data_IF_046253105186
#
_entry.id   IF_046253105186
#
_cell.length_a   1.000
_cell.length_b   1.000
_cell.length_c   1.000
_cell.angle_alpha   90.00
_cell.angle_beta   90.00
_cell.angle_gamma   90.00
#
_symmetry.space_group_name_H-M   'P 1'
#
loop_
_entity.id
_entity.type
_entity.pdbx_description
1 polymer ?
#
# COMPACT_ATOMS: atom_id res chain seq x y z
N UNK A 1 17.22 38.29 -54.84
CA UNK A 1 18.18 38.07 -53.40
C UNK A 1 17.07 37.46 -52.01
N UNK A 2 16.75 37.04 -51.78
CA UNK A 2 15.71 35.90 -50.46
C UNK A 2 16.72 35.80 -49.40
N UNK A 3 16.40 36.42 -48.50
CA UNK A 3 16.97 36.28 -47.46
C UNK A 3 16.23 35.00 -46.63
N UNK A 4 16.20 33.85 -46.32
CA UNK A 4 15.66 33.26 -45.26
C UNK A 4 15.44 33.49 -43.88
N UNK A 5 14.28 33.88 -43.54
CA UNK A 5 14.34 33.78 -41.77
C UNK A 5 14.27 32.56 -41.43
N UNK A 6 15.28 32.88 -40.22
CA UNK A 6 15.41 31.69 -39.54
C UNK A 6 14.71 31.70 -38.03
N UNK A 7 13.11 31.49 -38.46
CA UNK A 7 12.51 31.22 -37.21
C UNK A 7 12.70 30.21 -36.59
N UNK A 8 13.45 30.62 -35.40
CA UNK A 8 14.02 29.92 -33.70
C UNK A 8 12.68 29.53 -33.45
N UNK A 9 12.06 28.13 -33.24
CA UNK A 9 11.05 27.87 -32.44
C UNK A 9 11.49 27.74 -31.26
N UNK A 10 11.66 28.65 -30.38
CA UNK A 10 11.94 28.54 -28.61
C UNK A 10 10.60 27.38 -27.98
N UNK A 11 10.94 26.36 -28.06
CA UNK A 11 10.21 25.09 -26.98
C UNK A 11 10.48 25.35 -25.67
N UNK A 12 9.46 25.95 -25.07
CA UNK A 12 9.26 25.89 -23.95
C UNK A 12 8.88 24.60 -22.90
N UNK A 13 10.09 23.88 -23.00
CA UNK A 13 9.70 22.68 -21.60
C UNK A 13 9.68 23.15 -20.66
N UNK A 14 7.70 22.91 -20.17
CA UNK A 14 7.63 23.11 -18.87
C UNK A 14 7.88 22.01 -17.82
N UNK A 15 9.00 22.62 -17.14
CA UNK A 15 8.95 21.85 -16.05
C UNK A 15 8.18 21.32 -15.24
N UNK A 16 7.56 20.64 -15.56
CA UNK A 16 6.14 20.10 -14.40
C UNK A 16 6.76 19.58 -13.17
N UNK A 17 7.39 19.91 -11.95
CA UNK A 17 8.17 19.18 -10.89
C UNK A 17 7.03 19.03 -10.33
N UNK A 18 6.25 17.85 -10.91
CA UNK A 18 5.44 16.78 -10.33
C UNK A 18 6.13 16.70 -8.64
N UNK A 19 5.39 17.14 -7.49
CA UNK A 19 5.91 17.14 -6.18
C UNK A 19 5.29 15.97 -5.89
N UNK A 20 6.71 15.09 -5.65
CA UNK A 20 6.49 13.46 -5.81
C UNK A 20 6.35 13.33 -3.79
N UNK A 21 5.23 13.30 -3.38
CA UNK A 21 5.20 13.00 -1.95
C UNK A 21 6.01 12.00 -1.63
N UNK A 22 7.05 11.73 -0.34
CA UNK A 22 7.54 10.87 -0.03
C UNK A 22 7.24 9.64 -0.03
N UNK A 23 5.58 9.90 0.48
CA UNK A 23 5.22 8.31 0.44
C UNK A 23 3.35 8.50 -0.53
N UNK A 24 2.97 7.38 -0.39
CA UNK A 24 1.84 7.56 -0.84
C UNK A 24 0.72 7.72 0.44
N UNK A 25 -0.50 9.37 -0.25
CA UNK A 25 -1.46 9.54 0.75
C UNK A 25 -1.92 8.32 1.89
N UNK A 26 -2.36 7.67 0.91
CA UNK A 26 -2.57 5.91 2.08
C UNK A 26 -2.30 5.75 2.67
N UNK A 27 -0.48 5.56 2.71
CA UNK A 27 0.18 5.71 4.30
C UNK A 27 1.08 6.73 4.94
N UNK A 28 0.01 7.87 4.77
CA UNK A 28 0.29 9.05 5.61
C UNK A 28 -1.06 9.63 6.51
N UNK A 29 -0.69 9.84 7.53
CA UNK A 29 -1.53 10.16 8.41
C UNK A 29 -1.50 12.26 8.97
N UNK A 30 -2.17 12.81 9.14
CA UNK A 30 -2.64 14.01 9.08
C UNK A 30 -1.74 14.63 10.69
N UNK A 31 -0.75 15.46 10.75
CA UNK A 31 0.39 15.64 11.64
C UNK A 31 -0.37 17.39 11.70
N UNK A 32 -1.23 17.70 11.13
CA UNK A 32 -1.30 19.06 11.38
C UNK A 32 -1.42 19.57 12.87
N UNK A 33 -1.82 19.15 13.57
CA UNK A 33 -1.67 19.28 15.61
C UNK A 33 -0.78 18.88 15.85
N UNK A 34 0.58 18.71 15.17
CA UNK A 34 1.72 18.70 15.71
C UNK A 34 2.59 20.03 16.09
N UNK A 35 4.27 19.85 16.35
CA UNK A 35 5.12 20.60 16.54
C UNK A 35 5.85 20.91 15.70
N UNK A 36 6.34 21.60 15.01
CA UNK A 36 7.51 21.83 14.34
C UNK A 36 8.77 22.29 15.08
N UNK A 37 9.65 21.53 15.24
CA UNK A 37 10.90 21.68 15.65
C UNK A 37 12.32 21.48 14.45
N UNK A 38 12.78 23.18 14.26
CA UNK A 38 13.45 22.80 12.96
C UNK A 38 13.13 22.57 11.63
N UNK A 39 13.46 21.10 11.20
CA UNK A 39 13.15 20.42 9.90
C UNK A 39 12.61 19.26 10.63
N UNK A 40 12.33 19.11 11.76
CA UNK A 40 11.56 18.04 12.25
C UNK A 40 10.61 18.35 12.48
N UNK A 41 9.17 17.31 12.29
CA UNK A 41 8.07 17.98 12.95
C UNK A 41 7.84 16.75 13.83
N UNK A 42 7.18 16.72 15.32
CA UNK A 42 6.94 16.27 16.02
C UNK A 42 5.39 15.99 16.17
N UNK A 43 4.93 14.73 16.22
CA UNK A 43 3.80 14.79 16.55
C UNK A 43 3.19 13.37 17.74
N UNK A 44 2.33 12.76 18.21
CA UNK A 44 2.04 12.01 19.42
C UNK A 44 3.40 11.44 19.86
N UNK A 45 4.13 11.90 20.31
CA UNK A 45 5.87 11.27 20.35
C UNK A 45 6.18 10.75 19.07
N UNK A 46 5.83 10.80 18.05
CA UNK A 46 6.68 10.70 16.67
C UNK A 46 7.36 11.63 16.24
N UNK A 47 8.38 11.78 15.58
CA UNK A 47 9.22 12.56 14.99
C UNK A 47 9.64 12.30 13.87
N UNK A 48 9.06 12.92 12.52
CA UNK A 48 8.87 13.01 10.91
C UNK A 48 10.46 14.20 11.00
N UNK A 49 10.72 13.60 10.09
CA UNK A 49 11.84 14.34 9.39
C UNK A 49 11.40 14.94 7.98
N UNK A 50 12.52 16.13 7.50
CA UNK A 50 11.48 16.92 6.61
C UNK A 50 11.51 15.90 5.36
N UNK A 51 11.99 14.77 4.83
CA UNK A 51 11.71 13.56 4.14
C UNK A 51 10.65 12.79 4.32
N UNK A 52 10.29 13.08 5.35
CA UNK A 52 9.08 11.81 5.68
C UNK A 52 7.72 12.50 5.93
N UNK A 53 7.49 13.58 5.76
CA UNK A 53 6.39 14.58 5.54
C UNK A 53 6.24 15.94 4.62
N UNK A 54 5.07 16.01 4.16
CA UNK A 54 5.05 16.75 3.39
C UNK A 54 3.48 17.59 3.29
N UNK A 55 3.28 18.89 2.80
CA UNK A 55 2.24 19.69 2.86
C UNK A 55 1.65 19.40 1.91
N UNK A 56 -0.16 19.10 2.02
CA UNK A 56 -1.00 19.52 0.42
C UNK A 56 -2.01 20.04 1.19
N UNK A 57 -2.59 21.15 0.37
CA UNK A 57 -3.56 21.93 0.59
C UNK A 57 -3.55 22.61 2.07
N UNK A 58 -2.62 23.05 2.73
CA UNK A 58 -2.55 23.51 3.88
C UNK A 58 -2.10 22.33 5.26
N UNK A 59 -2.73 21.46 4.75
CA UNK A 59 -2.70 20.40 6.03
C UNK A 59 -0.97 20.03 6.12
N UNK A 60 -0.60 18.66 6.62
CA UNK A 60 0.80 18.51 6.94
C UNK A 60 0.78 16.96 7.36
N UNK A 61 1.07 16.27 6.14
CA UNK A 61 0.82 14.76 6.37
C UNK A 61 2.00 14.06 6.58
N UNK A 62 2.20 13.06 7.29
CA UNK A 62 3.44 12.22 7.87
C UNK A 62 3.13 10.95 7.41
N UNK A 63 4.66 10.17 6.85
CA UNK A 63 4.76 9.19 6.43
C UNK A 63 4.68 8.06 7.81
N UNK A 64 3.67 8.09 8.09
CA UNK A 64 4.08 7.15 9.32
C UNK A 64 4.32 5.93 9.69
N UNK A 65 4.54 5.11 8.20
CA UNK A 65 4.99 3.72 8.06
C UNK A 65 6.90 4.06 7.83
N UNK A 66 7.35 5.07 7.42
CA UNK A 66 8.92 5.77 7.04
C UNK A 66 9.44 5.60 8.94
N UNK A 67 8.51 6.11 9.84
CA UNK A 67 8.86 6.28 11.59
C UNK A 67 8.45 4.79 12.20
N UNK A 68 7.54 4.31 11.50
CA UNK A 68 6.99 3.05 12.53
C UNK A 68 6.75 1.73 11.83
N UNK A 69 7.09 0.65 12.53
CA UNK A 69 6.63 -0.59 11.47
C UNK A 69 5.03 -0.60 10.90
N UNK A 70 4.39 -0.52 10.36
CA UNK A 70 3.23 -0.55 9.73
C UNK A 70 2.47 -1.88 8.96
N UNK A 71 1.55 -2.19 9.71
CA UNK A 71 0.41 -3.09 8.79
C UNK A 71 -0.38 -2.52 8.06
N UNK A 72 -1.06 -2.70 6.94
CA UNK A 72 -1.89 -2.47 6.05
C UNK A 72 -3.29 -3.56 6.36
N UNK A 73 -4.76 -2.69 6.29
CA UNK A 73 -6.10 -3.48 6.34
C UNK A 73 -6.78 -2.96 5.74
N UNK A 74 -7.35 -3.39 5.18
CA UNK A 74 -8.13 -3.43 3.78
C UNK A 74 -9.23 -2.81 4.30
N UNK A 75 -9.96 -2.59 5.23
CA UNK A 75 -10.97 -1.70 6.54
C UNK A 75 -10.07 -1.30 7.44
N UNK A 76 -11.43 -0.52 8.03
CA UNK A 76 -10.97 0.22 9.14
C UNK A 76 -10.69 -1.46 10.30
N UNK A 77 -10.42 -0.62 12.02
CA UNK A 77 -10.57 -1.40 13.21
C UNK A 77 -11.47 -2.28 13.26
N UNK A 78 -12.37 -2.01 13.57
CA UNK A 78 -13.96 -2.24 13.79
C UNK A 78 -14.65 -2.63 12.57
N UNK A 79 -13.98 -2.74 11.25
CA UNK A 79 -14.41 -3.59 9.91
C UNK A 79 -13.79 -4.60 9.34
N UNK A 80 -14.61 -5.41 8.59
CA UNK A 80 -13.72 -6.63 7.68
C UNK A 80 -14.14 -6.64 5.84
N UNK A 81 -13.51 -6.66 5.22
CA UNK A 81 -13.63 -6.95 4.10
C UNK A 81 -14.86 -8.19 4.13
N UNK A 82 -16.00 -7.92 3.31
CA UNK A 82 -17.16 -8.39 2.98
C UNK A 82 -16.63 -9.48 1.43
N UNK A 83 -16.40 -10.32 1.59
CA UNK A 83 -16.24 -11.05 -0.14
C UNK A 83 -17.23 -11.68 -0.52
N UNK A 84 -17.92 -11.71 -1.52
CA UNK A 84 -16.90 -11.22 -2.48
C UNK A 84 -17.37 -9.45 -3.20
N UNK A 85 -18.13 -8.77 -2.38
CA UNK A 85 -18.64 -7.28 -2.94
C UNK A 85 -17.69 -6.34 -2.51
N UNK A 86 -16.34 -6.95 -1.37
CA UNK A 86 -15.07 -6.06 -1.74
C UNK A 86 -15.90 -4.96 -0.67
N UNK A 87 -16.55 -4.51 0.47
CA UNK A 87 -17.08 -3.81 0.69
C UNK A 87 -16.84 -3.71 2.57
N UNK A 88 -16.48 -2.83 3.10
CA UNK A 88 -16.39 -2.83 4.43
C UNK A 88 -17.55 -3.12 5.21
N UNK A 89 -17.45 -4.34 5.76
CA UNK A 89 -18.92 -4.11 6.59
C UNK A 89 -18.09 -4.62 7.87
N UNK A 90 -19.70 -4.93 9.31
CA UNK A 90 -19.24 -4.94 10.34
C UNK A 90 -18.46 -5.91 11.03
N UNK A 91 -17.23 -6.46 11.88
CA UNK A 91 -16.06 -7.52 12.12
C UNK A 91 -17.08 -8.52 12.94
N UNK A 92 -17.04 -9.29 13.03
CA UNK A 92 -17.99 -10.72 13.97
C UNK A 92 -16.57 -10.86 15.09
N UNK A 93 -15.75 -11.23 14.40
CA UNK A 93 -14.69 -11.92 15.22
C UNK A 93 -13.38 -11.12 15.09
N UNK A 94 -11.88 -11.05 15.87
CA UNK A 94 -10.89 -10.52 15.89
C UNK A 94 -9.99 -11.94 15.22
N UNK A 95 -9.50 -11.36 13.26
CA UNK A 95 -8.64 -12.61 12.88
C UNK A 95 -7.24 -12.89 13.73
N UNK A 96 -6.84 -13.91 13.14
CA UNK A 96 -5.41 -13.88 13.20
C UNK A 96 -4.50 -14.14 12.64
N UNK A 97 -3.41 -13.48 12.33
CA UNK A 97 -2.74 -12.87 11.59
C UNK A 97 -1.42 -13.94 11.93
N UNK A 98 -0.47 -14.41 10.76
CA UNK A 98 0.72 -15.37 10.74
C UNK A 98 2.23 -14.17 10.65
N UNK A 99 2.54 -14.10 11.73
CA UNK A 99 3.82 -13.63 11.89
C UNK A 99 5.19 -14.30 11.98
N UNK A 100 5.93 -13.88 11.63
CA UNK A 100 7.60 -14.63 11.08
C UNK A 100 8.49 -14.02 11.90
N UNK A 101 8.84 -14.84 13.22
CA UNK A 101 10.24 -14.02 13.98
C UNK A 101 11.28 -15.14 14.13
N UNK A 102 12.47 -15.05 13.77
CA UNK A 102 13.76 -15.63 14.02
C UNK A 102 13.62 -16.88 13.72
N UNK A 103 12.75 -17.44 12.79
CA UNK A 103 12.48 -18.87 12.11
C UNK A 103 11.29 -19.14 12.87
N UNK A 104 10.43 -18.71 13.60
CA UNK A 104 9.74 -18.92 14.22
C UNK A 104 7.78 -18.07 13.31
N UNK A 105 7.06 -19.22 12.88
CA UNK A 105 5.68 -18.60 12.44
C UNK A 105 4.87 -18.63 13.68
N UNK A 106 4.31 -17.75 13.98
CA UNK A 106 3.09 -17.81 15.17
C UNK A 106 1.88 -16.93 14.64
N UNK A 107 0.83 -17.33 15.20
CA UNK A 107 -0.34 -16.73 15.01
C UNK A 107 -1.24 -15.85 16.09
N UNK A 108 -1.16 -14.38 15.94
CA UNK A 108 -1.59 -13.43 16.61
C UNK A 108 -2.65 -12.40 16.22
N UNK A 109 -3.47 -12.16 16.96
CA UNK A 109 -4.42 -10.91 17.02
C UNK A 109 -4.00 -9.95 17.28
N UNK A 110 -3.35 -9.72 18.28
CA UNK A 110 -2.32 -8.51 18.78
C UNK A 110 -1.75 -7.51 17.40
N UNK A 111 -1.72 -6.64 17.51
CA UNK A 111 -1.27 -5.72 16.29
C UNK A 111 -0.71 -4.64 17.06
N UNK A 112 -0.24 -4.23 18.05
CA UNK A 112 0.18 -3.39 19.08
C UNK A 112 1.59 -2.69 18.72
N UNK A 113 2.46 -3.72 18.12
CA UNK A 113 3.85 -3.46 17.64
C UNK A 113 3.93 -3.06 16.28
N UNK A 114 2.82 -2.76 15.60
CA UNK A 114 2.62 -1.64 14.56
C UNK A 114 1.55 -0.73 14.49
N UNK A 115 1.60 0.41 13.14
CA UNK A 115 0.67 1.22 12.73
C UNK A 115 -0.19 0.21 12.20
N UNK A 116 -1.74 0.72 12.47
CA UNK A 116 -2.13 -0.28 11.71
C UNK A 116 -2.76 1.06 10.70
N UNK A 117 -2.38 0.89 9.54
CA UNK A 117 -3.04 1.99 8.35
C UNK A 117 -4.23 1.18 7.61
N UNK A 118 -5.01 1.83 7.26
CA UNK A 118 -6.66 1.34 6.61
C UNK A 118 -6.88 1.74 5.07
N UNK A 119 -7.38 0.98 4.19
CA UNK A 119 -7.81 1.19 2.62
C UNK A 119 -7.19 0.01 2.18
N UNK A 120 -7.56 0.24 0.22
CA UNK A 120 -7.39 -0.48 -0.75
C UNK A 120 -5.89 -0.49 -0.93
N UNK A 121 -5.42 -1.42 -1.05
CA UNK A 121 -3.93 -1.77 -1.68
C UNK A 121 -3.51 -1.26 -2.94
N UNK A 122 -4.78 -1.27 -3.83
CA UNK A 122 -4.63 -0.50 -5.37
C UNK A 122 -5.04 0.29 -5.37
N UNK A 123 -4.19 0.93 -5.85
CA UNK A 123 -4.30 2.79 -5.93
C UNK A 123 -4.97 3.19 -7.48
N UNK A 124 -4.39 1.92 -7.90
CA UNK A 124 -5.04 2.06 -10.28
C UNK A 124 -4.73 0.90 -10.52
N UNK A 125 -5.68 0.38 -11.48
CA UNK A 125 -5.22 -0.90 -12.00
C UNK A 125 -4.65 -2.07 -12.31
N UNK A 126 -4.25 -2.18 -11.01
CA UNK A 126 -3.99 -3.63 -10.62
C UNK A 126 -5.11 -4.98 -10.41
N UNK A 127 -4.86 -5.76 -10.36
CA UNK A 127 -5.30 -6.78 -10.43
C UNK A 127 -5.27 -7.20 -8.87
N UNK A 128 -6.43 -7.33 -7.98
CA UNK A 128 -6.50 -7.75 -6.31
C UNK A 128 -6.33 -9.45 -6.88
N UNK A 129 -5.48 -10.32 -6.27
CA UNK A 129 -5.17 -11.15 -5.42
C UNK A 129 -5.26 -11.73 -4.47
N UNK A 130 -6.49 -12.35 -4.28
CA UNK A 130 -7.13 -13.31 -2.68
C UNK A 130 -6.31 -14.81 -3.06
N UNK A 131 -5.58 -14.74 -1.71
CA UNK A 131 -4.45 -16.03 -1.48
C UNK A 131 -4.71 -16.27 -0.05
N UNK A 132 -4.44 -17.92 0.32
CA UNK A 132 -4.79 -18.43 1.31
C UNK A 132 -3.68 -17.99 2.03
N UNK A 133 -3.96 -18.16 3.36
CA UNK A 133 -2.93 -18.00 4.65
C UNK A 133 -1.83 -18.98 4.58
N UNK A 134 -1.62 -20.41 4.34
CA UNK A 134 -0.75 -21.00 4.42
C UNK A 134 0.39 -20.46 3.63
N UNK A 135 0.67 -19.82 2.86
CA UNK A 135 1.70 -19.43 2.28
C UNK A 135 2.16 -17.64 2.64
N UNK A 136 1.50 -17.23 2.87
CA UNK A 136 1.70 -15.77 3.43
C UNK A 136 2.09 -15.42 5.17
N UNK A 137 2.92 -14.54 5.33
CA UNK A 137 3.44 -14.15 6.54
C UNK A 137 3.44 -13.00 6.66
N UNK A 138 3.50 -11.90 8.42
CA UNK A 138 3.75 -10.58 8.07
C UNK A 138 5.63 -10.47 8.63
N UNK A 139 6.31 -10.03 8.18
CA UNK A 139 7.62 -10.08 8.86
C UNK A 139 7.46 -8.93 9.64
N UNK A 140 8.85 -8.94 11.00
CA UNK A 140 8.75 -7.66 11.34
C UNK A 140 9.07 -6.43 10.92
N UNK A 141 9.60 -6.01 9.61
CA UNK A 141 9.47 -4.97 9.45
C UNK A 141 7.84 -4.29 8.82
N UNK A 142 6.56 -5.01 9.03
CA UNK A 142 5.37 -4.99 8.21
C UNK A 142 5.10 -5.61 6.64
N UNK A 143 6.15 -6.30 6.05
CA UNK A 143 5.92 -6.09 4.84
C UNK A 143 5.39 -7.88 4.67
N UNK A 144 4.52 -8.14 3.68
CA UNK A 144 3.93 -9.46 3.64
C UNK A 144 4.70 -10.41 2.78
N UNK A 145 5.20 -11.54 3.42
CA UNK A 145 5.91 -12.43 2.30
C UNK A 145 5.18 -13.65 2.12
N UNK A 146 5.36 -13.75 0.85
CA UNK A 146 4.72 -15.25 -0.19
C UNK A 146 5.24 -16.38 0.16
N UNK A 147 5.18 -17.10 0.67
CA UNK A 147 6.39 -18.51 0.06
C UNK A 147 6.27 -19.09 -0.98
N UNK A 148 4.87 -18.83 -1.72
CA UNK A 148 4.60 -19.56 -3.06
C UNK A 148 5.45 -18.42 -3.60
N UNK A 149 5.27 -17.91 -3.66
CA UNK A 149 6.44 -16.67 -4.90
C UNK A 149 7.81 -16.00 -4.41
N UNK A 150 8.05 -17.04 -3.51
CA UNK A 150 9.27 -16.58 -2.65
C UNK A 150 9.11 -14.93 -2.63
N UNK A 151 8.69 -13.87 -2.55
CA UNK A 151 8.67 -13.07 -2.73
C UNK A 151 7.94 -11.63 -1.86
N UNK A 152 8.74 -10.80 -0.86
CA UNK A 152 8.01 -10.05 -0.25
C UNK A 152 7.51 -8.61 -1.11
N UNK A 153 6.07 -8.40 -0.27
CA UNK A 153 5.50 -7.09 -0.87
C UNK A 153 5.32 -6.07 0.28
N UNK A 154 5.68 -5.06 0.03
CA UNK A 154 5.76 -4.08 0.59
C UNK A 154 4.29 -3.00 1.55
N UNK A 155 3.89 -2.34 2.55
CA UNK A 155 3.01 -2.35 3.10
C UNK A 155 2.03 -1.83 1.76
N UNK A 156 2.43 -1.07 1.10
CA UNK A 156 1.78 -0.34 0.18
C UNK A 156 0.86 -1.51 -1.20
N UNK A 157 1.57 -2.70 -1.17
CA UNK A 157 1.19 -3.74 -2.39
C UNK A 157 0.11 -4.88 -1.36
N UNK A 158 -0.19 -4.90 -0.07
CA UNK A 158 -1.03 -5.26 -0.01
C UNK A 158 -2.05 -5.00 1.37
N UNK A 159 -3.14 -5.52 1.12
CA UNK A 159 -3.83 -5.25 3.03
C UNK A 159 -4.32 -6.81 3.64
N UNK A 160 -5.14 -6.71 4.81
CA UNK A 160 -5.58 -7.80 5.28
C UNK A 160 -6.45 -7.94 5.56
N UNK A 161 -7.47 -9.03 5.10
CA UNK A 161 -8.79 -9.31 5.00
C UNK A 161 -8.82 -10.49 6.02
N UNK A 162 -9.21 -10.64 7.47
CA UNK A 162 -10.03 -11.94 8.33
C UNK A 162 -8.44 -12.68 8.36
N UNK A 163 -7.76 -12.38 8.64
CA UNK A 163 -5.83 -13.24 8.40
C UNK A 163 -5.76 -13.55 7.15
N UNK A 164 -6.68 -13.36 5.71
CA UNK A 164 -5.84 -13.47 4.37
C UNK A 164 -5.04 -12.38 4.40
N UNK A 165 -4.21 -12.28 3.39
CA UNK A 165 -3.84 -10.88 2.71
C UNK A 165 -3.98 -10.90 1.37
N UNK A 166 -4.22 -10.14 1.09
CA UNK A 166 -4.98 -9.34 -0.57
C UNK A 166 -3.80 -8.79 -1.33
N UNK A 167 -3.34 -9.35 -2.10
CA UNK A 167 -1.99 -8.51 -2.57
C UNK A 167 -2.44 -8.20 -4.17
N UNK A 168 -2.15 -6.89 -4.13
CA UNK A 168 -2.28 -6.08 -5.27
C UNK A 168 -1.15 -6.42 -5.98
N UNK A 169 -0.84 -6.95 -7.48
CA UNK A 169 -0.09 -7.65 -7.97
C UNK A 169 -0.51 -6.60 -9.78
N UNK A 170 0.65 -6.21 -10.25
CA UNK A 170 0.40 -5.56 -11.57
C UNK A 170 0.99 -6.93 -12.10
N UNK A 171 -0.09 -7.13 -13.80
CA UNK A 171 0.24 -7.96 -14.83
C UNK A 171 1.81 -8.56 -14.71
N UNK A 172 2.62 -7.19 -14.84
CA UNK A 172 4.66 -7.85 -15.31
C UNK A 172 4.62 -8.09 -13.67
N UNK A 173 4.30 -8.16 -12.57
CA UNK A 173 4.81 -8.48 -11.39
C UNK A 173 4.62 -10.05 -11.01
N UNK A 174 3.61 -10.65 -11.60
CA UNK A 174 3.22 -11.84 -11.73
C UNK A 174 4.06 -12.75 -12.63
N UNK A 175 5.12 -12.57 -13.28
CA UNK A 175 6.28 -13.43 -13.97
C UNK A 175 5.27 -14.46 -15.15
N UNK A 176 4.32 -14.24 -14.79
CA UNK A 176 3.56 -15.11 -15.93
C UNK A 176 3.68 -14.75 -17.70
N UNK A 177 4.72 -15.90 -17.75
CA UNK A 177 4.98 -15.89 -19.32
C UNK A 177 3.39 -16.30 -20.12
N UNK A 178 2.78 -16.35 -21.14
CA UNK A 178 1.72 -16.33 -21.74
C UNK A 178 1.09 -18.05 -21.27
N UNK A 179 2.37 -18.98 -21.53
CA UNK A 179 1.63 -20.67 -21.37
C UNK A 179 1.36 -20.51 -20.07
N UNK A 180 2.36 -20.74 -19.09
CA UNK A 180 1.72 -20.96 -17.96
C UNK A 180 0.70 -20.43 -17.22
N UNK A 181 -0.02 -19.31 -17.81
CA UNK A 181 -1.66 -18.79 -17.03
C UNK A 181 -2.29 -19.53 -16.57
N UNK A 182 -2.58 -20.28 -17.24
CA UNK A 182 -3.52 -22.23 -16.92
C UNK A 182 -3.13 -22.78 -15.78
N UNK A 183 -1.80 -22.73 -15.54
CA UNK A 183 -1.36 -23.32 -14.18
C UNK A 183 -1.56 -22.54 -12.78
N UNK A 184 -1.15 -21.21 -12.99
CA UNK A 184 -1.63 -20.52 -11.67
C UNK A 184 -3.01 -19.74 -11.36
N UNK A 185 -3.64 -19.91 -12.85
CA UNK A 185 -5.48 -19.76 -12.37
C UNK A 185 -5.58 -20.91 -11.96
N UNK A 186 -5.14 -22.07 -11.90
CA UNK A 186 -5.59 -23.43 -11.47
C UNK A 186 -5.60 -23.21 -9.75
N UNK A 187 -4.12 -22.95 -9.53
CA UNK A 187 -3.92 -22.83 -7.84
C UNK A 187 -4.02 -21.85 -7.00
N UNK A 188 -4.77 -20.66 -7.89
CA UNK A 188 -5.50 -19.35 -7.24
C UNK A 188 -7.18 -19.55 -7.51
N UNK A 189 -7.61 -18.89 -6.45
CA UNK A 189 -9.27 -18.58 -6.51
C UNK A 189 -8.36 -17.37 -7.25
N UNK A 190 -8.11 -17.09 -8.11
CA UNK A 190 -7.67 -15.91 -9.21
C UNK A 190 -9.53 -15.11 -9.29
N UNK A 191 -10.43 -14.36 -8.33
CA UNK A 191 -10.79 -13.27 -8.43
C UNK A 191 -10.76 -12.08 -9.61
N UNK A 192 -10.74 -12.81 -10.73
CA UNK A 192 -9.95 -11.53 -11.55
C UNK A 192 -11.45 -10.47 -11.55
N UNK A 193 -11.77 -9.74 -10.57
CA UNK A 193 -12.49 -8.28 -10.75
C UNK A 193 -11.73 -7.21 -11.08
N UNK A 194 -11.94 -6.52 -12.46
CA UNK A 194 -11.30 -5.64 -12.47
C UNK A 194 -12.38 -4.90 -11.57
N UNK A 195 -11.67 -4.20 -11.06
CA UNK A 195 -12.33 -2.87 -9.87
C UNK A 195 -12.45 -1.91 -10.98
N UNK A 196 -13.36 -1.60 -11.17
CA UNK A 196 -13.11 0.04 -12.02
C UNK A 196 -13.26 0.97 -10.54
N UNK A 197 -12.59 1.24 -10.25
CA UNK A 197 -12.51 2.25 -9.25
C UNK A 197 -12.85 3.52 -10.08
N UNK A 198 -14.27 3.52 -9.43
CA UNK A 198 -15.17 5.17 -9.78
C UNK A 198 -14.83 5.76 -8.12
N UNK A 199 -14.50 6.34 -8.36
CA UNK A 199 -14.55 7.82 -7.35
C UNK A 199 -14.89 7.27 -6.16
N UNK A 200 -13.69 6.63 -4.68
CA UNK A 200 -13.78 7.21 -3.35
C UNK A 200 -12.48 7.85 -2.92
N UNK A 201 -13.25 9.04 -2.42
CA UNK A 201 -12.89 9.93 -1.62
C UNK A 201 -12.59 9.97 -0.18
#
# INVERSE_FOLDING_TARGET
>A
MYQPICISLIVICSVYSFETHPCPKSLSIDISNGTKSGTKYIFQNMTFDKNKYFVENGNIWGCICQVRNCIRRCCSENDQLNYPELQCGKKDMNPLFKFHNNSELYLTSDLSDYFVVSGHPCISNGEIFLHEMKDYFIQKNGSLYSSTFNKSHSVQAYCLVDGLGLVCLNSSELGIQSNDESEYRKSMRVIQTIVYIQGWA
#
